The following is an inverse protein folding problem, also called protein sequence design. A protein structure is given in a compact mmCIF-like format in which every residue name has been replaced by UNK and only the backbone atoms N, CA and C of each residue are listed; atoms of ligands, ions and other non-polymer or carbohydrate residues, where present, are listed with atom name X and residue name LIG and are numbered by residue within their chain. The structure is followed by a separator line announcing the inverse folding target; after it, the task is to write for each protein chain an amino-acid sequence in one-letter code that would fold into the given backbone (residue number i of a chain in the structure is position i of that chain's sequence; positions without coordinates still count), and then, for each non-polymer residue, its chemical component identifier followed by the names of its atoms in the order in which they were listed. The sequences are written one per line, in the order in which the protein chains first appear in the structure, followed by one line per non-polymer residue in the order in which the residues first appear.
data_IF_214727010446
#
_entry.id   IF_214727010446
#
_cell.length_a   1.000
_cell.length_b   1.000
_cell.length_c   1.000
_cell.angle_alpha   90.00
_cell.angle_beta   90.00
_cell.angle_gamma   90.00
#
_symmetry.space_group_name_H-M   'P 1'
#
loop_
_entity.id
_entity.type
_entity.pdbx_description
1 polymer ?
#
# COMPACT_ATOMS: atom_id res chain seq x y z
N UNK A 1 -41.80 -42.26 1.41
CA UNK A 1 -41.92 -41.18 0.71
C UNK A 1 -41.17 -40.26 0.78
N UNK A 2 -40.59 -40.26 -0.58
CA UNK A 2 -40.02 -39.57 -1.35
C UNK A 2 -41.19 -37.91 -1.80
N UNK A 3 -40.72 -36.96 -1.41
CA UNK A 3 -41.58 -35.50 -2.23
C UNK A 3 -40.26 -34.96 -2.93
N UNK A 4 -40.56 -35.25 -4.44
CA UNK A 4 -40.19 -34.87 -5.45
C UNK A 4 -40.17 -33.19 -5.39
N UNK A 5 -39.27 -32.08 -4.79
CA UNK A 5 -39.94 -30.57 -5.50
C UNK A 5 -39.43 -30.70 -6.55
N UNK A 6 -40.00 -30.52 -7.42
CA UNK A 6 -39.70 -30.24 -9.06
C UNK A 6 -39.93 -28.32 -8.86
N UNK A 7 -38.82 -28.36 -9.05
CA UNK A 7 -38.17 -26.75 -9.35
C UNK A 7 -38.82 -26.21 -10.98
N UNK A 8 -39.66 -24.47 -10.42
CA UNK A 8 -40.42 -24.10 -11.75
C UNK A 8 -38.67 -23.73 -13.03
N UNK A 9 -39.46 -24.14 -13.93
CA UNK A 9 -38.87 -23.80 -15.07
C UNK A 9 -38.28 -22.66 -15.42
N UNK A 10 -37.25 -21.86 -15.22
CA UNK A 10 -36.91 -20.54 -15.47
C UNK A 10 -36.80 -20.27 -16.94
N UNK A 11 -37.40 -19.48 -16.88
CA UNK A 11 -37.70 -18.90 -18.89
C UNK A 11 -36.37 -18.34 -19.19
N UNK A 12 -35.90 -19.23 -20.27
CA UNK A 12 -34.78 -18.68 -20.83
C UNK A 12 -35.02 -17.19 -21.54
N UNK A 13 -34.69 -16.24 -20.82
CA UNK A 13 -34.62 -14.82 -21.12
C UNK A 13 -33.51 -14.40 -22.26
N UNK A 14 -33.58 -14.63 -23.55
CA UNK A 14 -32.71 -14.03 -24.44
C UNK A 14 -32.45 -12.45 -24.66
N UNK A 15 -31.58 -12.24 -24.36
CA UNK A 15 -31.09 -10.34 -24.34
C UNK A 15 -30.43 -10.20 -25.16
N UNK A 16 -30.80 -9.50 -26.36
CA UNK A 16 -29.70 -9.81 -27.77
C UNK A 16 -28.97 -10.94 -28.88
N UNK A 17 -29.65 -12.27 -28.39
CA UNK A 17 -29.39 -13.21 -28.76
C UNK A 17 -28.23 -14.15 -28.40
N UNK A 18 -28.17 -14.03 -27.10
CA UNK A 18 -26.87 -14.26 -26.54
C UNK A 18 -27.43 -15.18 -25.13
N UNK A 19 -27.36 -16.53 -24.78
CA UNK A 19 -27.91 -16.99 -23.61
C UNK A 19 -27.25 -15.86 -22.37
N UNK A 20 -27.98 -15.42 -21.11
CA UNK A 20 -27.81 -14.87 -20.42
C UNK A 20 -26.86 -15.43 -19.35
N UNK A 21 -26.29 -16.60 -19.33
CA UNK A 21 -25.14 -17.68 -18.21
C UNK A 21 -24.09 -17.21 -19.40
N UNK A 22 -23.75 -17.05 -20.56
CA UNK A 22 -22.52 -16.77 -21.43
C UNK A 22 -22.16 -15.29 -21.08
N UNK A 23 -22.81 -14.03 -20.58
CA UNK A 23 -22.58 -12.71 -20.50
C UNK A 23 -22.01 -12.70 -18.95
N UNK A 24 -22.45 -13.43 -18.06
CA UNK A 24 -21.45 -13.91 -16.79
C UNK A 24 -20.13 -14.27 -16.97
N UNK A 25 -20.23 -15.25 -17.65
CA UNK A 25 -18.60 -15.47 -18.56
C UNK A 25 -17.28 -14.56 -19.09
N UNK A 26 -18.19 -13.30 -19.45
CA UNK A 26 -17.64 -12.35 -20.30
C UNK A 26 -17.18 -11.71 -19.23
N UNK A 27 -17.54 -11.32 -18.16
CA UNK A 27 -17.44 -10.78 -17.01
C UNK A 27 -16.07 -11.23 -16.01
N UNK A 28 -15.88 -12.76 -16.34
CA UNK A 28 -14.93 -12.97 -15.34
C UNK A 28 -13.63 -12.78 -16.27
N UNK A 29 -13.73 -12.58 -17.49
CA UNK A 29 -11.96 -12.46 -18.23
C UNK A 29 -11.88 -11.25 -18.05
N UNK A 30 -12.37 -10.08 -17.10
CA UNK A 30 -11.89 -8.81 -16.93
C UNK A 30 -11.16 -8.77 -15.63
N UNK A 31 -10.60 -9.69 -14.79
CA UNK A 31 -9.99 -9.66 -13.77
C UNK A 31 -8.89 -10.64 -13.80
N UNK A 32 -7.43 -9.66 -13.28
CA UNK A 32 -6.47 -10.10 -13.88
C UNK A 32 -5.41 -10.27 -12.61
N UNK A 33 -5.09 -11.83 -11.84
CA UNK A 33 -4.00 -12.06 -10.73
C UNK A 33 -3.00 -12.11 -11.44
N UNK A 34 -2.01 -11.13 -10.26
CA UNK A 34 -0.81 -11.06 -10.91
C UNK A 34 -0.01 -11.02 -9.34
N UNK A 35 1.34 -11.33 -9.47
CA UNK A 35 2.55 -10.98 -8.34
C UNK A 35 3.43 -9.95 -8.54
N UNK A 36 3.17 -8.42 -7.99
CA UNK A 36 3.95 -7.29 -8.14
C UNK A 36 5.09 -7.37 -7.34
N UNK A 37 6.72 -7.55 -7.24
CA UNK A 37 7.49 -7.44 -6.69
C UNK A 37 7.75 -6.28 -6.21
N UNK A 38 8.41 -5.91 -5.18
CA UNK A 38 8.51 -4.92 -4.27
C UNK A 38 9.17 -3.93 -5.20
N UNK A 39 10.05 -4.50 -5.76
CA UNK A 39 11.14 -3.61 -6.97
C UNK A 39 10.98 -3.02 -7.71
N UNK A 40 9.64 -3.58 -8.34
CA UNK A 40 8.58 -2.94 -9.42
C UNK A 40 7.57 -2.06 -9.04
N UNK A 41 6.97 -2.33 -7.72
CA UNK A 41 5.86 -1.43 -6.75
C UNK A 41 6.67 -0.39 -6.87
N UNK A 42 8.08 -0.48 -6.03
CA UNK A 42 8.61 1.02 -5.73
C UNK A 42 9.35 1.79 -6.94
N UNK A 43 9.51 1.45 -7.60
CA UNK A 43 10.13 2.01 -9.03
C UNK A 43 9.20 2.52 -9.52
N UNK A 44 7.62 1.82 -9.39
CA UNK A 44 6.33 2.38 -10.15
C UNK A 44 5.68 4.02 -9.45
N UNK A 45 5.93 3.95 -8.00
CA UNK A 45 5.56 4.75 -6.81
C UNK A 45 6.66 5.80 -7.33
N UNK A 46 7.96 5.38 -7.85
CA UNK A 46 8.95 6.72 -7.57
C UNK A 46 8.67 7.18 -9.31
N UNK A 47 8.16 6.77 -10.37
CA UNK A 47 7.77 7.65 -11.58
C UNK A 47 6.06 7.89 -11.34
N UNK A 48 5.58 8.02 -10.10
CA UNK A 48 4.02 8.51 -9.96
C UNK A 48 3.17 7.81 -10.92
N UNK A 49 3.17 6.41 -10.95
CA UNK A 49 2.32 5.51 -11.87
C UNK A 49 0.79 5.06 -11.01
N UNK A 50 1.18 5.72 -9.93
CA UNK A 50 -0.06 5.17 -8.58
C UNK A 50 -0.98 6.43 -8.68
N UNK A 51 -1.75 6.65 -8.71
CA UNK A 51 -3.36 7.65 -8.22
C UNK A 51 -4.14 7.28 -7.34
N UNK A 52 -4.77 7.81 -6.36
CA UNK A 52 -5.45 7.76 -5.37
C UNK A 52 -6.99 8.31 -5.89
N UNK A 53 -7.83 7.74 -5.97
CA UNK A 53 -9.44 8.06 -6.34
C UNK A 53 -9.86 8.57 -5.33
N UNK A 54 -10.65 10.39 -5.00
CA UNK A 54 -10.87 11.15 -4.34
C UNK A 54 -11.94 10.79 -3.37
N UNK A 55 -12.95 9.27 -3.78
CA UNK A 55 -13.43 9.16 -2.64
C UNK A 55 -12.96 7.77 -1.91
N UNK A 56 -11.58 7.61 -2.20
CA UNK A 56 -11.02 6.95 -1.12
C UNK A 56 -10.46 8.19 -0.13
N UNK A 57 -10.49 7.48 1.35
CA UNK A 57 -10.21 8.10 2.71
C UNK A 57 -8.87 8.65 2.24
N UNK A 58 -8.25 9.53 3.37
CA UNK A 58 -6.83 10.06 3.62
C UNK A 58 -5.71 8.74 3.97
N UNK A 59 -4.74 9.26 4.28
CA UNK A 59 -4.33 8.60 4.69
C UNK A 59 -3.90 8.27 6.23
N UNK A 60 -4.26 7.17 7.01
CA UNK A 60 -4.27 7.09 8.10
C UNK A 60 -3.84 6.15 9.28
N UNK A 61 -2.51 5.54 8.66
CA UNK A 61 -2.22 4.67 9.44
C UNK A 61 -1.17 5.32 10.07
N UNK A 62 -0.87 4.81 11.43
CA UNK A 62 0.50 5.35 12.08
C UNK A 62 1.43 5.14 11.93
N UNK A 63 2.85 5.07 12.75
CA UNK A 63 3.94 5.05 12.58
C UNK A 63 4.31 3.64 13.18
N UNK A 64 3.13 3.14 13.69
CA UNK A 64 3.68 1.49 14.26
C UNK A 64 2.59 0.36 13.30
N UNK A 65 1.89 1.25 12.35
CA UNK A 65 1.50 0.12 11.15
C UNK A 65 2.13 0.18 10.58
N UNK A 66 2.92 1.49 10.39
CA UNK A 66 4.22 1.22 9.13
C UNK A 66 5.59 0.34 9.62
N UNK A 67 5.47 0.65 10.70
CA UNK A 67 6.76 -0.33 11.06
C UNK A 67 6.46 -1.90 11.08
N UNK A 68 5.11 -1.74 11.56
CA UNK A 68 4.75 -3.34 11.57
C UNK A 68 4.74 -4.33 9.80
N UNK A 69 4.41 -2.65 8.56
CA UNK A 69 4.17 -3.24 8.09
C UNK A 69 5.66 -4.07 7.09
N UNK A 70 6.72 -2.83 7.56
CA UNK A 70 8.41 -3.01 6.93
C UNK A 70 8.83 -4.48 7.69
N UNK A 71 8.69 -4.68 9.21
CA UNK A 71 8.52 -5.91 9.81
C UNK A 71 7.82 -6.94 9.06
N UNK A 72 6.86 -6.89 8.75
CA UNK A 72 6.45 -7.98 7.50
C UNK A 72 7.14 -8.53 6.29
N UNK A 73 7.18 -7.35 5.81
CA UNK A 73 8.25 -7.40 4.77
C UNK A 73 9.43 -7.74 4.98
N UNK A 74 10.14 -7.70 5.87
CA UNK A 74 11.93 -7.99 6.02
C UNK A 74 11.73 -9.61 6.37
N UNK A 75 10.41 -9.82 7.21
CA UNK A 75 10.35 -11.36 7.28
C UNK A 75 9.89 -12.29 6.43
N UNK A 76 9.10 -11.73 5.44
CA UNK A 76 8.44 -12.43 4.35
C UNK A 76 6.87 -12.95 4.36
N UNK A 77 6.62 -12.52 5.63
CA UNK A 77 4.90 -12.35 5.95
C UNK A 77 4.10 -12.16 4.98
N UNK A 78 3.52 -13.00 4.50
CA UNK A 78 2.58 -12.01 3.65
C UNK A 78 1.63 -11.08 4.05
N UNK A 79 1.31 -9.93 3.32
CA UNK A 79 0.63 -9.02 3.34
C UNK A 79 -0.69 -9.30 2.36
N UNK A 80 -1.82 -8.17 2.54
CA UNK A 80 -2.96 -8.00 1.82
C UNK A 80 -2.55 -7.93 0.50
N UNK A 81 -3.45 -8.29 -0.64
CA UNK A 81 -3.36 -7.95 -2.08
C UNK A 81 -3.60 -6.72 -1.84
N UNK A 82 -3.27 -6.11 -2.84
CA UNK A 82 -3.81 -4.52 -3.97
C UNK A 82 -4.64 -4.88 -4.63
N UNK A 83 -5.57 -3.76 -4.92
CA UNK A 83 -6.44 -3.97 -6.28
C UNK A 83 -6.55 -2.62 -7.07
N UNK A 84 -5.88 -2.73 -8.12
CA UNK A 84 -5.45 -2.02 -9.22
C UNK A 84 -6.70 -1.95 -10.39
N UNK A 85 -6.84 -0.66 -11.17
CA UNK A 85 -7.33 -0.33 -12.36
C UNK A 85 -6.62 0.58 -12.89
N UNK A 86 -6.33 0.32 -14.44
CA UNK A 86 -5.42 0.66 -15.42
C UNK A 86 -6.48 2.57 -15.97
N UNK A 87 -5.58 3.93 -15.96
CA UNK A 87 -5.95 4.58 -15.72
C UNK A 87 -6.48 4.85 -17.31
N UNK A 88 -5.91 4.15 -18.44
CA UNK A 88 -5.99 4.40 -19.79
C UNK A 88 -7.44 4.08 -20.20
N UNK A 89 -7.96 3.19 -19.49
CA UNK A 89 -9.40 2.71 -19.57
C UNK A 89 -10.44 3.58 -19.98
N UNK A 90 -12.04 2.78 -20.32
CA UNK A 90 -13.07 3.77 -20.04
C UNK A 90 -13.50 4.22 -19.27
N UNK A 91 -13.57 3.96 -17.75
CA UNK A 91 -13.86 4.75 -16.79
C UNK A 91 -13.09 5.43 -15.92
N UNK A 92 -13.42 6.55 -15.97
CA UNK A 92 -12.53 7.93 -15.63
C UNK A 92 -13.24 7.94 -13.88
N UNK A 93 -11.99 8.62 -13.11
CA UNK A 93 -12.19 8.79 -11.81
C UNK A 93 -11.79 9.93 -11.67
N UNK A 94 -12.61 11.10 -10.82
CA UNK A 94 -11.42 11.72 -9.75
C UNK A 94 -10.21 11.32 -9.15
N UNK A 95 -9.09 12.02 -9.53
CA UNK A 95 -7.97 11.57 -8.49
C UNK A 95 -6.95 12.36 -8.26
N UNK A 96 -6.06 12.00 -7.11
CA UNK A 96 -4.92 12.67 -7.21
C UNK A 96 -3.58 11.55 -7.29
N UNK A 97 -2.29 12.29 -7.16
CA UNK A 97 -1.41 11.17 -7.66
C UNK A 97 -0.87 10.90 -6.38
N UNK A 98 0.10 9.86 -6.23
CA UNK A 98 0.22 9.26 -4.88
C UNK A 98 1.40 10.01 -4.07
N UNK A 99 2.01 10.49 -5.09
CA UNK A 99 2.97 10.93 -4.47
C UNK A 99 2.84 12.47 -5.22
N UNK A 100 2.79 14.23 -4.52
CA UNK A 100 2.36 15.40 -4.04
C UNK A 100 3.59 16.34 -5.58
N UNK A 101 2.97 16.78 -6.14
CA UNK A 101 3.95 17.58 -7.18
C UNK A 101 5.34 16.76 -8.00
N UNK A 102 4.63 15.31 -8.45
CA UNK A 102 5.88 15.20 -9.06
C UNK A 102 4.98 14.87 -10.33
N UNK A 103 5.53 14.97 -11.53
CA UNK A 103 4.91 14.37 -12.85
C UNK A 103 4.54 13.18 -13.01
N UNK A 104 3.93 12.40 -13.62
CA UNK A 104 4.00 10.54 -14.09
C UNK A 104 5.14 10.80 -15.20
N UNK A 105 6.73 9.86 -15.29
CA UNK A 105 7.01 9.48 -16.02
C UNK A 105 6.75 8.49 -17.51
N UNK A 106 5.85 7.91 -17.10
CA UNK A 106 4.81 6.58 -17.70
C UNK A 106 3.40 6.97 -17.72
N UNK A 107 2.81 7.44 -18.52
CA UNK A 107 1.38 7.24 -18.59
C UNK A 107 0.88 6.44 -19.20
N UNK A 108 1.56 5.14 -19.74
CA UNK A 108 1.41 4.04 -20.39
C UNK A 108 0.74 3.15 -18.80
N UNK A 109 1.42 3.20 -17.95
CA UNK A 109 1.83 2.60 -16.42
C UNK A 109 0.42 2.88 -15.50
N UNK A 110 -0.20 4.37 -15.40
CA UNK A 110 -0.95 4.40 -14.59
C UNK A 110 -1.95 4.41 -14.27
N UNK A 111 -2.24 3.80 -13.03
CA UNK A 111 -2.65 3.09 -12.37
C UNK A 111 -4.08 3.79 -11.06
N UNK A 112 -5.47 3.55 -11.13
CA UNK A 112 -6.09 3.77 -10.00
C UNK A 112 -5.98 2.59 -8.56
N UNK A 113 -5.17 3.26 -7.11
CA UNK A 113 -5.40 2.50 -6.29
C UNK A 113 -6.41 1.77 -5.93
N UNK A 114 -7.76 1.26 -6.23
CA UNK A 114 -9.16 1.07 -5.57
C UNK A 114 -8.95 0.28 -4.10
N UNK A 115 -7.90 -0.22 -4.09
CA UNK A 115 -7.54 -1.50 -2.35
C UNK A 115 -6.40 -1.49 -2.19
N UNK A 116 -5.86 -1.14 -0.82
CA UNK A 116 -4.29 -1.17 -0.59
C UNK A 116 -3.53 0.08 -0.64
N UNK A 117 -4.08 1.44 -0.41
CA UNK A 117 -3.56 2.47 -0.21
C UNK A 117 -3.09 2.31 0.43
N UNK A 118 -3.13 2.05 1.92
CA UNK A 118 -2.63 2.59 3.05
C UNK A 118 -1.35 1.84 3.18
N UNK A 119 -1.37 0.93 2.40
CA UNK A 119 0.07 -0.10 2.16
C UNK A 119 0.97 0.29 1.03
N UNK A 120 0.33 0.43 0.11
CA UNK A 120 1.50 1.45 -1.10
C UNK A 120 1.58 2.48 -0.52
N UNK A 121 1.17 3.70 0.52
CA UNK A 121 1.29 4.71 0.98
C UNK A 121 2.68 4.43 2.04
N UNK A 122 2.57 3.09 2.59
CA UNK A 122 3.64 3.03 3.19
C UNK A 122 4.87 2.60 2.88
N UNK A 123 4.68 1.54 1.62
CA UNK A 123 5.63 1.14 1.15
C UNK A 123 6.58 2.57 0.90
N UNK A 124 6.04 3.26 -0.46
CA UNK A 124 6.72 4.68 -0.30
C UNK A 124 7.69 5.30 0.71
N UNK A 125 6.89 5.83 1.93
CA UNK A 125 7.83 5.74 3.05
C UNK A 125 8.97 5.11 3.24
N UNK A 126 8.74 3.39 3.97
CA UNK A 126 9.59 2.63 3.82
C UNK A 126 10.88 2.33 3.07
N UNK A 127 10.36 2.25 1.80
CA UNK A 127 11.19 2.10 0.65
C UNK A 127 11.92 3.44 -0.34
N UNK A 128 11.12 4.47 -0.09
CA UNK A 128 11.44 5.85 -1.05
C UNK A 128 12.13 7.23 0.35
N UNK A 129 11.72 6.73 1.15
CA UNK A 129 12.04 7.67 1.86
C UNK A 129 10.74 8.90 2.05
N UNK A 130 9.55 8.58 1.51
CA UNK A 130 8.90 10.08 1.34
C UNK A 130 7.81 9.86 2.46
N UNK A 131 8.21 10.32 3.29
CA UNK A 131 7.63 10.50 5.05
C UNK A 131 8.54 11.77 5.38
N UNK A 132 7.56 13.01 5.81
CA UNK A 132 8.36 14.39 5.85
C UNK A 132 8.67 14.07 7.61
N UNK A 133 8.26 13.61 8.33
CA UNK A 133 8.49 13.33 9.82
C UNK A 133 9.65 12.07 10.28
N UNK A 134 9.59 11.43 9.72
CA UNK A 134 10.42 9.81 9.74
C UNK A 134 11.13 9.15 8.49
N UNK A 135 11.80 8.51 9.01
CA UNK A 135 12.81 7.38 7.74
C UNK A 135 12.74 6.48 8.93
N UNK A 136 12.71 5.32 8.12
CA UNK A 136 12.65 4.25 8.70
C UNK A 136 13.60 3.04 8.00
N UNK A 137 14.22 2.23 9.34
CA UNK A 137 15.53 1.78 8.98
C UNK A 137 15.14 0.31 9.45
N UNK A 138 15.67 -0.68 8.86
CA UNK A 138 15.75 -2.14 9.36
C UNK A 138 17.35 -2.51 10.38
N UNK A 139 17.07 -3.13 11.40
CA UNK A 139 18.20 -3.54 12.34
C UNK A 139 18.97 -4.24 12.04
N UNK A 140 19.88 -4.77 11.54
CA UNK A 140 20.60 -6.05 10.86
C UNK A 140 21.41 -6.39 12.64
N UNK A 141 21.63 -5.64 13.39
CA UNK A 141 21.64 -6.55 14.74
C UNK A 141 20.61 -7.57 15.63
N UNK A 142 19.61 -7.04 15.18
CA UNK A 142 18.40 -7.86 15.65
C UNK A 142 17.86 -9.01 14.80
N UNK A 143 18.17 -8.78 13.26
CA UNK A 143 18.37 -9.77 12.64
C UNK A 143 19.00 -11.08 12.56
N UNK A 144 20.54 -10.58 12.95
CA UNK A 144 21.41 -11.85 13.51
C UNK A 144 20.98 -12.16 14.74
N UNK A 145 20.46 -11.56 15.68
CA UNK A 145 20.22 -12.22 16.93
C UNK A 145 19.11 -13.09 17.04
N UNK A 146 18.25 -12.71 16.31
CA UNK A 146 17.02 -13.76 15.77
C UNK A 146 17.50 -14.85 15.14
N UNK A 147 18.75 -15.06 14.06
CA UNK A 147 19.17 -16.14 13.13
C UNK A 147 19.69 -16.92 14.29
N UNK A 148 21.03 -16.71 15.05
CA UNK A 148 21.99 -17.13 15.75
C UNK A 148 21.53 -16.71 17.54
N UNK A 149 20.49 -17.24 18.35
CA UNK A 149 20.42 -16.52 19.97
C UNK A 149 21.52 -17.11 20.43
N UNK A 150 21.76 -18.25 20.25
CA UNK A 150 23.05 -18.90 21.33
C UNK A 150 24.65 -18.23 20.64
N UNK A 151 24.83 -17.31 19.96
CA UNK A 151 25.91 -16.72 19.38
C UNK A 151 26.79 -15.80 20.30
N UNK A 152 27.65 -16.57 20.79
CA UNK A 152 28.36 -15.66 22.34
C UNK A 152 28.49 -14.53 21.65
N UNK A 153 29.27 -14.49 19.98
CA UNK A 153 29.62 -13.29 19.84
C UNK A 153 28.41 -12.02 19.45
N UNK A 154 27.36 -12.41 19.43
CA UNK A 154 26.32 -11.81 19.48
C UNK A 154 25.57 -11.44 20.92
N UNK A 155 25.95 -12.05 21.89
CA UNK A 155 25.86 -11.75 23.11
C UNK A 155 26.45 -11.61 23.95
N UNK A 156 27.65 -11.24 23.47
CA UNK A 156 29.22 -10.35 24.17
C UNK A 156 28.35 -9.38 24.71
N UNK A 157 28.68 -8.96 26.03
CA UNK A 157 28.32 -7.50 26.68
C UNK A 157 29.04 -6.49 25.80
N UNK A 158 30.40 -6.55 26.05
CA UNK A 158 30.70 -5.29 25.22
C UNK A 158 30.05 -5.20 23.37
N UNK A 159 29.84 -6.17 22.72
CA UNK A 159 29.07 -6.06 21.65
C UNK A 159 27.58 -5.14 21.80
N UNK A 160 27.12 -5.60 23.00
CA UNK A 160 25.75 -5.51 23.42
C UNK A 160 25.72 -4.00 23.90
N UNK A 161 26.79 -3.49 24.41
CA UNK A 161 26.39 -2.24 25.33
C UNK A 161 27.12 -0.83 24.12
N UNK A 162 28.13 -1.36 22.94
CA UNK A 162 28.41 -0.68 22.27
C UNK A 162 27.16 -0.46 20.97
N UNK A 163 26.70 -1.49 20.79
CA UNK A 163 25.53 -1.76 19.81
C UNK A 163 23.83 -1.43 20.57
N UNK A 164 23.95 -1.71 21.65
CA UNK A 164 22.75 -1.79 22.72
C UNK A 164 22.89 -0.54 23.49
N UNK A 165 22.39 0.45 23.33
CA UNK A 165 22.29 1.40 24.39
C UNK A 165 20.37 1.48 24.06
N UNK A 166 19.72 0.74 23.43
CA UNK A 166 18.33 -0.27 23.46
C UNK A 166 18.56 -1.49 23.46
N UNK A 167 17.33 -2.32 24.03
CA UNK A 167 16.69 -3.50 23.75
C UNK A 167 16.37 -4.30 22.53
N UNK A 168 17.22 -5.31 21.94
CA UNK A 168 16.82 -6.31 20.44
C UNK A 168 15.53 -5.98 20.56
N UNK A 169 14.80 -5.16 19.88
CA UNK A 169 13.19 -5.28 19.56
C UNK A 169 12.64 -6.11 18.67
N UNK A 170 11.59 -6.86 19.24
CA UNK A 170 11.00 -7.82 18.53
C UNK A 170 10.51 -6.99 17.00
N UNK A 171 10.72 -5.91 16.90
CA UNK A 171 10.29 -5.41 15.75
C UNK A 171 11.53 -4.85 14.88
N UNK A 172 12.16 -5.58 13.49
CA UNK A 172 13.18 -5.24 12.96
C UNK A 172 12.93 -3.77 12.29
N UNK A 173 11.81 -3.31 12.05
CA UNK A 173 11.92 -2.57 11.38
C UNK A 173 11.62 -1.21 12.64
N UNK A 174 12.62 0.22 11.93
CA UNK A 174 12.31 1.45 13.33
C UNK A 174 12.26 2.43 12.80
N UNK A 175 11.11 3.40 12.98
CA UNK A 175 11.35 5.06 12.94
C UNK A 175 12.32 5.81 13.35
N UNK A 176 12.85 6.66 12.52
CA UNK A 176 13.81 7.93 12.85
C UNK A 176 13.28 9.56 12.86
N UNK A 177 13.13 10.04 13.69
CA UNK A 177 12.73 11.48 13.05
C UNK A 177 13.92 12.10 12.26
N UNK A 178 13.13 13.04 11.37
CA UNK A 178 13.99 13.51 10.48
C UNK A 178 14.20 14.52 11.11
N UNK A 179 15.55 15.26 11.14
CA UNK A 179 16.34 16.48 11.53
C UNK A 179 17.98 16.47 11.83
N UNK A 180 18.69 17.92 12.15
CA UNK A 180 19.71 17.82 12.48
C UNK A 180 20.32 17.03 13.52
N UNK A 181 19.69 16.41 14.35
CA UNK A 181 20.04 14.89 15.27
C UNK A 181 19.79 13.55 14.48
N UNK A 182 19.31 13.38 13.70
CA UNK A 182 18.97 12.54 13.03
C UNK A 182 20.36 11.31 12.30
N UNK A 183 21.11 12.13 11.63
CA UNK A 183 22.06 11.80 10.81
C UNK A 183 23.59 11.31 11.99
N UNK A 184 23.16 11.64 13.53
CA UNK A 184 24.08 11.24 14.38
C UNK A 184 23.49 10.08 15.26
N UNK A 185 22.20 10.07 15.10
CA UNK A 185 21.82 8.83 16.29
C UNK A 185 21.82 7.92 14.88
N UNK A 186 21.66 7.72 13.71
CA UNK A 186 21.82 6.65 12.81
C UNK A 186 23.30 6.54 12.70
N UNK A 187 23.87 7.28 12.75
CA UNK A 187 25.58 7.07 12.71
C UNK A 187 26.15 6.56 14.38
N UNK A 188 25.85 7.63 15.50
CA UNK A 188 25.98 6.92 16.43
C UNK A 188 25.67 5.57 17.08
N UNK A 189 25.05 4.44 16.16
CA UNK A 189 24.87 3.15 16.11
C UNK A 189 25.56 2.25 15.22
N UNK A 190 26.72 2.45 15.29
CA UNK A 190 27.91 2.01 14.39
C UNK A 190 27.20 1.19 13.09
N UNK A 191 26.43 1.94 12.38
CA UNK A 191 26.15 0.98 11.15
C UNK A 191 24.94 0.08 10.87
N UNK A 192 24.46 -0.06 12.73
CA UNK A 192 23.67 -1.04 12.67
C UNK A 192 22.27 -1.24 12.18
N UNK A 193 21.29 -0.06 11.93
CA UNK A 193 20.81 0.18 10.57
C UNK A 193 20.80 0.71 9.16
N UNK A 194 19.89 -0.13 8.37
CA UNK A 194 20.00 0.14 7.30
C UNK A 194 18.34 0.69 6.74
N UNK A 195 18.30 1.78 5.60
CA UNK A 195 17.69 2.39 5.00
C UNK A 195 16.56 1.50 4.40
N UNK A 196 15.44 1.42 4.15
CA UNK A 196 14.78 0.77 2.60
C UNK A 196 15.08 1.07 2.00
N UNK A 197 15.31 2.08 1.58
CA UNK A 197 15.47 2.33 -0.01
C UNK A 197 17.40 2.30 -0.15
N UNK A 198 18.21 1.75 0.25
CA UNK A 198 19.59 0.88 0.08
C UNK A 198 19.30 -0.11 0.19
N UNK A 199 18.44 -0.74 0.88
CA UNK A 199 17.60 -2.21 -0.11
C UNK A 199 17.13 -2.88 -0.94
N UNK A 200 15.97 -1.68 -1.65
CA UNK A 200 15.51 -1.88 -2.67
C UNK A 200 16.99 -1.34 -3.43
N UNK A 201 17.71 -0.51 -3.53
CA UNK A 201 18.47 0.05 -4.57
C UNK A 201 19.76 -1.09 -4.59
N UNK A 202 19.96 -1.99 -3.92
CA UNK A 202 20.84 -2.88 -3.71
C UNK A 202 22.31 -2.52 -3.32
N UNK A 203 22.16 -1.44 -2.72
CA UNK A 203 23.67 -0.73 -2.43
C UNK A 203 23.67 -1.47 -0.32
N UNK A 204 23.74 -2.25 -0.04
CA UNK A 204 23.00 -2.65 1.41
C UNK A 204 24.73 -3.42 1.77
N UNK A 205 25.70 -4.00 0.99
CA UNK A 205 27.01 -4.75 0.90
C UNK A 205 27.35 -3.52 1.55
N UNK A 206 28.27 -2.51 1.73
CA UNK A 206 28.86 -1.38 2.12
C UNK A 206 28.48 -1.34 3.60
N UNK A 207 27.22 -1.13 3.75
CA UNK A 207 26.45 -0.94 4.93
C UNK A 207 26.25 -2.20 6.18
N UNK A 208 26.40 -3.46 5.43
CA UNK A 208 26.93 -4.09 5.97
C UNK A 208 27.79 -4.98 6.00
N UNK A 209 29.30 -4.20 5.61
CA UNK A 209 30.53 -4.54 5.79
C UNK A 209 31.08 -3.40 6.93
N UNK A 210 30.47 -2.46 6.97
CA UNK A 210 30.45 -1.42 7.83
C UNK A 210 30.15 -2.00 9.39
N UNK A 211 28.92 -2.52 9.35
CA UNK A 211 28.56 -2.80 10.35
C UNK A 211 29.00 -4.06 11.27
N UNK A 212 29.63 -4.98 9.98
CA UNK A 212 30.65 -6.44 10.43
C UNK A 212 31.84 -6.23 11.26
N UNK A 213 31.87 -4.92 10.61
CA UNK A 213 33.68 -4.25 11.21
C UNK A 213 33.47 -4.04 12.69
N UNK A 214 32.66 -3.85 13.47
CA UNK A 214 32.30 -3.90 14.80
C UNK A 214 32.42 -4.88 15.36
N UNK A 215 31.86 -6.56 15.29
CA UNK A 215 32.53 -7.35 15.81
C UNK A 215 34.31 -7.57 15.60
N UNK A 216 34.81 -6.90 16.57
CA UNK A 216 36.29 -7.14 16.31
C UNK A 216 36.94 -8.58 16.85
N UNK A 217 36.22 -9.12 17.73
CA UNK A 217 36.98 -10.21 18.36
C UNK A 217 36.36 -10.99 17.74
N UNK A 218 35.38 -11.43 16.27
CA UNK A 218 35.04 -12.21 15.32
C UNK A 218 35.62 -13.07 14.54
N UNK A 219 35.85 -14.39 14.58
CA UNK A 219 36.77 -14.94 13.36
C UNK A 219 36.23 -14.97 12.15
N UNK A 220 37.14 -14.93 11.64
CA UNK A 220 36.42 -14.56 10.08
C UNK A 220 35.41 -15.43 9.52
N UNK A 221 35.49 -16.61 9.77
CA UNK A 221 34.17 -17.71 9.74
C UNK A 221 32.85 -17.14 10.49
N UNK A 222 33.01 -16.21 11.45
CA UNK A 222 32.09 -16.20 11.76
C UNK A 222 31.43 -14.74 10.84
N UNK A 223 32.54 -13.72 10.54
CA UNK A 223 32.16 -12.41 10.36
C UNK A 223 31.32 -13.13 8.35
N UNK A 224 31.99 -13.91 8.06
CA UNK A 224 31.35 -14.41 6.72
C UNK A 224 30.04 -15.41 6.89
N UNK A 225 29.96 -15.88 7.67
CA UNK A 225 28.43 -16.43 7.94
C UNK A 225 27.80 -15.24 8.35
N UNK A 226 27.98 -14.30 9.07
CA UNK A 226 27.32 -13.54 9.11
C UNK A 226 26.97 -12.13 7.86
N UNK A 227 27.76 -12.12 7.31
CA UNK A 227 28.02 -11.58 5.70
C UNK A 227 27.02 -12.29 4.85
N UNK A 228 27.20 -13.40 4.65
CA UNK A 228 26.28 -14.27 3.65
C UNK A 228 24.92 -14.70 4.16
N UNK A 229 24.56 -14.32 5.52
CA UNK A 229 22.84 -14.59 6.08
C UNK A 229 22.37 -12.70 5.74
N UNK A 230 23.21 -11.99 5.89
CA UNK A 230 22.46 -10.45 6.26
C UNK A 230 22.20 -10.06 4.72
N UNK A 231 23.38 -10.77 3.26
CA UNK A 231 23.68 -10.18 2.02
C UNK A 231 22.00 -11.32 1.56
N UNK A 232 22.53 -12.69 2.02
CA UNK A 232 21.35 -13.25 1.23
C UNK A 232 19.21 -12.79 1.83
N UNK A 233 19.71 -12.56 3.24
CA UNK A 233 17.79 -11.94 3.02
C UNK A 233 17.77 -10.67 3.01
N UNK A 234 18.84 -9.86 2.75
CA UNK A 234 18.16 -7.91 2.72
C UNK A 234 18.16 -8.44 0.81
N UNK A 235 18.90 -9.07 0.00
CA UNK A 235 18.85 -9.22 -1.44
C UNK A 235 17.58 -10.29 -1.36
N UNK A 236 16.43 -10.58 -0.74
CA UNK A 236 15.57 -10.89 -1.52
C UNK A 236 14.58 -10.12 -1.09
N UNK A 237 14.61 -9.28 -0.61
CA UNK A 237 13.56 -8.46 -0.27
C UNK A 237 13.26 -7.41 -1.14
N UNK A 238 13.77 -7.34 -2.29
CA UNK A 238 13.61 -6.54 -3.54
C UNK A 238 12.68 -7.78 -4.49
N UNK A 239 12.69 -9.02 -4.30
CA UNK A 239 11.94 -9.84 -4.69
C UNK A 239 10.47 -10.03 -4.24
N UNK A 240 10.08 -9.83 -2.89
CA UNK A 240 9.09 -9.67 -2.00
C UNK A 240 7.58 -9.80 -3.19
N UNK A 241 7.19 -10.72 -2.79
CA UNK A 241 5.67 -11.05 -4.07
C UNK A 241 4.70 -9.84 -3.34
N UNK A 242 4.06 -9.09 -3.30
CA UNK A 242 2.99 -8.82 -2.99
C UNK A 242 1.49 -9.00 -4.49
N UNK A 243 0.64 -10.01 -3.84
CA UNK A 243 -0.73 -9.90 -4.57
C UNK A 243 -1.38 -8.95 -5.10
N UNK A 244 -1.57 -8.55 -6.15
CA UNK A 244 -2.11 -7.61 -7.40
C UNK A 244 -3.56 -8.15 -7.82
N UNK A 245 -4.34 -8.00 -7.39
CA UNK A 245 -5.55 -8.00 -8.61
C UNK A 245 -5.80 -6.67 -9.39
N UNK A 246 -5.85 -6.82 -10.89
CA UNK A 246 -6.02 -5.90 -11.62
C UNK A 246 -6.84 -6.11 -12.67
N UNK A 247 -7.86 -4.74 -12.29
CA UNK A 247 -9.41 -4.98 -13.44
C UNK A 247 -9.18 -4.91 -14.91
N UNK A 248 -9.45 -4.68 -15.49
CA UNK A 248 -9.48 -5.04 -17.16
C UNK A 248 -9.86 -3.55 -17.25
N UNK A 249 -9.20 -2.79 -17.98
CA UNK A 249 -9.35 -1.29 -18.62
C UNK A 249 -10.77 -1.08 -19.45
N UNK A 250 -11.11 -1.95 -19.84
CA UNK A 250 -12.02 -1.63 -20.23
C UNK A 250 -13.54 -2.44 -19.70
N UNK A 251 -13.77 -2.64 -18.26
CA UNK A 251 -14.24 -3.00 -17.58
C UNK A 251 -15.75 -1.60 -16.95
N UNK A 252 -16.70 -2.47 -16.93
CA UNK A 252 -18.05 -1.80 -16.91
C UNK A 252 -18.11 -1.46 -15.33
N UNK A 253 -18.61 0.03 -15.43
CA UNK A 253 -18.44 0.22 -13.97
C UNK A 253 -19.46 -0.55 -12.91
N UNK A 254 -20.21 -1.41 -13.01
CA UNK A 254 -20.91 -2.57 -12.30
C UNK A 254 -19.86 -3.81 -12.06
N UNK A 255 -18.98 -4.21 -12.55
CA UNK A 255 -18.03 -5.12 -12.47
C UNK A 255 -16.95 -4.24 -11.54
N UNK A 256 -16.97 -3.18 -11.43
CA UNK A 256 -15.59 -2.58 -10.68
C UNK A 256 -16.35 -2.34 -9.84
N UNK A 257 -17.45 -2.12 -9.36
CA UNK A 257 -18.55 -2.03 -7.66
C UNK A 257 -18.71 -3.52 -7.52
N UNK A 258 -18.56 -4.40 -8.04
CA UNK A 258 -18.52 -6.29 -7.07
C UNK A 258 -17.19 -6.28 -7.11
N UNK A 259 -16.47 -6.11 -7.49
CA UNK A 259 -14.73 -6.48 -6.94
C UNK A 259 -14.52 -5.78 -6.15
N UNK A 260 -14.68 -4.25 -6.20
CA UNK A 260 -14.19 -3.56 -5.17
C UNK A 260 -15.48 -3.75 -3.85
N UNK A 261 -16.49 -4.07 -3.68
CA UNK A 261 -17.17 -5.15 -2.54
C UNK A 261 -16.87 -5.73 -2.54
N UNK A 262 -16.36 -7.17 -2.61
CA UNK A 262 -16.12 -8.03 -2.63
C UNK A 262 -14.53 -8.71 -1.53
N UNK A 263 -13.42 -7.26 -2.65
CA UNK A 263 -11.96 -7.08 -1.37
C UNK A 263 -12.16 -6.35 -0.57
N UNK A 264 -13.04 -5.44 -0.78
CA UNK A 264 -12.98 -4.33 0.62
C UNK A 264 -14.04 -5.07 1.58
N UNK A 265 -14.02 -6.14 1.65
CA UNK A 265 -14.96 -6.88 2.93
C UNK A 265 -14.95 -6.47 4.53
N UNK A 266 -13.72 -5.97 4.94
CA UNK A 266 -13.02 -5.22 6.16
C UNK A 266 -13.14 -3.85 6.25
N UNK A 267 -13.13 -2.98 5.28
CA UNK A 267 -12.99 -1.53 5.20
C UNK A 267 -14.46 -0.77 5.03
N UNK A 268 -14.13 0.39 4.74
CA UNK A 268 -15.34 1.48 4.29
C UNK A 268 -16.18 0.97 3.22
N UNK A 269 -17.05 0.35 3.59
CA UNK A 269 -17.91 -0.05 1.87
C UNK A 269 -18.25 1.12 1.21
N UNK A 270 -17.76 1.05 -0.18
CA UNK A 270 -18.01 1.96 -0.97
C UNK A 270 -19.37 1.99 -1.28
N UNK A 271 -20.05 2.67 -1.55
CA UNK A 271 -21.19 2.82 -2.18
C UNK A 271 -21.30 3.16 -3.20
N UNK A 272 -22.33 2.71 -3.90
CA UNK A 272 -22.82 3.12 -5.84
C UNK A 272 -22.54 5.00 -5.73
N UNK A 273 -23.08 5.50 -4.51
CA UNK A 273 -22.70 6.73 -4.44
C UNK A 273 -21.69 7.34 -4.54
N UNK A 274 -20.62 7.34 -4.01
CA UNK A 274 -19.57 6.92 -4.00
C UNK A 274 -18.65 7.42 -5.45
N UNK A 275 -19.13 6.19 -6.09
CA UNK A 275 -18.38 5.92 -7.49
C UNK A 275 -19.52 6.75 -8.39
N UNK A 276 -20.89 7.22 -8.62
CA UNK A 276 -21.49 8.48 -9.55
C UNK A 276 -20.90 9.40 -9.00
N UNK A 277 -20.74 10.06 -7.29
CA UNK A 277 -19.62 10.79 -7.44
C UNK A 277 -18.50 11.21 -7.99
N UNK A 278 -17.79 10.14 -8.05
CA UNK A 278 -16.44 10.11 -8.61
C UNK A 278 -16.54 10.28 -10.05
N UNK A 279 -17.77 9.52 -10.66
CA UNK A 279 -17.94 9.54 -11.81
C UNK A 279 -18.39 11.13 -12.81
N UNK A 280 -19.20 11.82 -11.57
CA UNK A 280 -19.16 13.04 -12.07
C UNK A 280 -18.54 14.02 -11.72
N UNK A 281 -17.12 14.11 -11.49
CA UNK A 281 -16.15 14.47 -12.14
C UNK A 281 -15.91 14.53 -12.90
N UNK A 282 -16.04 14.09 -14.01
CA UNK A 282 -16.04 13.80 -15.76
C UNK A 282 -16.78 14.63 -16.61
N UNK A 283 -18.03 14.83 -15.83
CA UNK A 283 -18.91 15.09 -17.49
C UNK A 283 -19.53 16.30 -17.20
N UNK A 284 -19.89 16.77 -16.36
CA UNK A 284 -20.17 18.70 -16.68
C UNK A 284 -19.46 19.57 -15.40
N UNK A 285 -19.05 19.01 -14.57
CA UNK A 285 -18.28 19.32 -12.80
C UNK A 285 -16.95 19.55 -13.11
N UNK A 286 -16.19 18.49 -14.43
CA UNK A 286 -14.39 19.54 -14.29
C UNK A 286 -14.53 20.91 -14.54
N UNK A 287 -14.98 21.13 -15.37
CA UNK A 287 -14.82 22.83 -15.38
C UNK A 287 -15.05 23.54 -14.10
N UNK A 288 -15.21 23.09 -12.83
CA UNK A 288 -15.92 23.69 -11.58
C UNK A 288 -14.79 23.00 -10.63
N UNK A 289 -14.12 22.07 -11.07
CA UNK A 289 -13.13 21.12 -10.43
C UNK A 289 -13.85 20.38 -8.86
N UNK A 290 -15.58 20.70 -8.81
CA UNK A 290 -16.10 20.43 -7.60
C UNK A 290 -16.84 19.06 -8.11
N UNK A 291 -17.02 17.65 -6.99
CA UNK A 291 -17.95 16.50 -7.12
C UNK A 291 -19.12 16.78 -6.85
N UNK A 292 -20.21 15.59 -7.01
CA UNK A 292 -21.19 15.73 -6.79
C UNK A 292 -21.84 16.28 -5.75
N UNK A 293 -20.48 15.79 -4.51
CA UNK A 293 -21.18 15.68 -3.27
C UNK A 293 -20.90 17.34 -2.86
N UNK A 294 -19.88 18.23 -3.54
CA UNK A 294 -19.66 19.28 -2.79
C UNK A 294 -20.21 20.25 -3.84
N UNK A 295 -21.18 19.38 -4.97
CA UNK A 295 -22.11 20.75 -5.26
C UNK A 295 -23.88 20.28 -4.85
N UNK A 296 -23.72 18.98 -3.78
CA UNK A 296 -25.06 18.84 -2.98
C UNK A 296 -25.10 19.68 -2.12
N UNK A 297 -23.62 19.80 -0.90
CA UNK A 297 -23.42 20.07 0.03
C UNK A 297 -23.62 21.72 0.02
N UNK A 298 -22.91 22.61 -0.85
CA UNK A 298 -23.05 23.90 -1.39
C UNK A 298 -24.79 24.50 -1.54
N UNK A 299 -25.12 23.61 -2.62
CA UNK A 299 -26.84 23.46 -2.40
C UNK A 299 -27.99 22.94 -0.92
N UNK A 300 -27.27 22.49 -0.45
CA UNK A 300 -28.12 22.35 0.70
C UNK A 300 -27.70 23.67 1.73
N UNK A 301 -26.13 23.96 1.70
CA UNK A 301 -26.21 25.61 2.73
C UNK A 301 -26.62 26.44 1.66
N UNK A 302 -27.16 26.39 0.21
CA UNK A 302 -27.61 27.77 -0.16
C UNK A 302 -29.10 28.06 0.09
N UNK A 303 -30.01 26.25 -0.41
CA UNK A 303 -31.08 26.02 0.12
C UNK A 303 -31.56 26.69 2.00
N UNK A 304 -30.46 26.04 2.85
CA UNK A 304 -30.67 26.49 4.22
C UNK A 304 -30.21 27.84 4.41
N UNK A 305 -29.61 28.99 3.79
CA UNK A 305 -29.48 30.20 4.07
C UNK A 305 -30.88 30.95 3.34
N UNK A 306 -31.52 30.32 2.78
CA UNK A 306 -32.71 31.09 2.29
C UNK A 306 -34.10 30.92 2.71
N UNK A 307 -34.25 29.34 3.58
CA UNK A 307 -35.42 29.01 4.13
C UNK A 307 -35.01 29.47 5.49
N UNK A 308 -36.31 29.70 6.68
CA UNK A 308 -36.73 30.20 7.59
C UNK A 308 -36.14 28.57 8.35
N UNK A 309 -35.77 29.20 10.05
CA UNK A 309 -35.49 28.15 10.36
C UNK A 309 -35.97 26.92 11.08
N UNK A 310 -37.32 26.70 10.99
CA UNK A 310 -38.03 25.60 10.88
C UNK A 310 -38.06 24.56 9.39
N UNK A 311 -37.29 25.18 8.32
CA UNK A 311 -37.41 24.24 7.03
C UNK A 311 -35.89 24.03 6.74
N UNK A 312 -35.05 23.86 7.81
CA UNK A 312 -33.14 23.84 7.29
C UNK A 312 -33.61 22.14 6.96
N UNK A 313 -32.52 21.80 6.40
CA UNK A 313 -32.33 20.12 6.25
C UNK A 313 -30.89 20.44 7.13
N UNK A 314 -30.88 19.34 8.00
CA UNK A 314 -29.81 18.94 8.50
C UNK A 314 -28.78 19.10 7.86
N UNK A 315 -27.73 19.43 8.39
CA UNK A 315 -26.12 19.33 7.50
C UNK A 315 -25.30 18.13 8.33
N UNK A 316 -26.14 17.41 8.79
CA UNK A 316 -25.64 15.95 8.67
C UNK A 316 -25.93 14.49 8.15
N UNK A 317 -26.93 15.43 7.06
CA UNK A 317 -26.09 14.43 5.99
C UNK A 317 -24.91 13.96 5.27
N UNK A 318 -24.19 13.01 6.40
CA UNK A 318 -22.87 12.74 5.98
C UNK A 318 -23.41 11.97 4.99
N UNK A 319 -22.64 12.28 3.73
CA UNK A 319 -22.84 11.54 2.31
C UNK A 319 -21.92 10.75 2.45
N UNK A 320 -21.97 9.46 3.65
CA UNK A 320 -20.47 8.52 4.34
C UNK A 320 -20.96 7.13 3.16
#
# INVERSE_FOLDING_TARGET
FALVYAAPARANRFINGVPCFLKGIKEMSNIENRDISLQELVRNIDKNCYHIPKFQRDFVWDTSNIEALGDSIIRRYPISSVLLMPRNGTLKVGSHPLVDNKETVDKELEYYILDGQQRITSISKLFLAMDDKFEYYFDLLSMLSEKYPSDNILNDAGVKEKLLKSHPSEILCRKFPIGKDKNEQVTRQNNRFISGKRIVEDKFGAVVAKFLREFKDASDDAIDKYHNYLSAELGKVSTYSIPATVIASDSELGVVIRVFEKVNSTGKKLTIFDLINAKSFQTKFEKYKVGLSDYLTDAIKTFNLNVGKNFRISDEYDFQ
#
